data_IF_055658537606
#
_entry.id   IF_055658537606
#
_cell.length_a   1.000
_cell.length_b   1.000
_cell.length_c   1.000
_cell.angle_alpha   90.00
_cell.angle_beta   90.00
_cell.angle_gamma   90.00
#
_symmetry.space_group_name_H-M   'P 1'
#
loop_
_entity.id
_entity.type
_entity.pdbx_description
1 polymer ?
#
# COMPACT_ATOMS: atom_id res chain seq x y z
N UNK A 1 37.87 -4.93 -4.23
CA UNK A 1 36.96 -4.39 -4.63
C UNK A 1 36.31 -3.05 -4.49
N UNK A 2 36.30 -2.71 -3.07
CA UNK A 2 36.19 -0.79 -2.62
C UNK A 2 37.37 -0.28 -3.39
N UNK A 3 38.67 -0.53 -3.33
CA UNK A 3 39.84 -0.02 -3.85
C UNK A 3 40.12 0.61 -4.99
N UNK A 4 39.39 -0.84 -5.88
CA UNK A 4 39.77 -0.51 -7.10
C UNK A 4 38.59 0.15 -7.67
N UNK A 5 37.56 0.61 -7.24
CA UNK A 5 35.97 1.39 -7.94
C UNK A 5 36.53 2.69 -7.10
N UNK A 6 37.16 2.78 -6.26
CA UNK A 6 37.76 4.30 -5.73
C UNK A 6 38.84 5.02 -6.66
N UNK A 7 39.31 4.13 -7.38
CA UNK A 7 40.60 4.36 -7.85
C UNK A 7 40.17 4.49 -9.62
N UNK A 8 39.10 4.28 -9.78
CA UNK A 8 38.28 4.17 -11.39
C UNK A 8 37.57 5.75 -11.30
N UNK A 9 37.35 5.80 -10.01
CA UNK A 9 36.39 6.92 -10.05
C UNK A 9 38.06 8.08 -9.99
N UNK A 10 38.92 8.27 -9.30
CA UNK A 10 39.96 8.85 -9.36
C UNK A 10 40.21 8.86 -10.81
N UNK A 11 40.36 8.09 -11.57
CA UNK A 11 41.56 7.86 -12.80
C UNK A 11 40.51 8.66 -14.06
N UNK A 12 39.28 8.26 -13.56
CA UNK A 12 38.34 8.66 -14.80
C UNK A 12 36.86 9.81 -14.77
N UNK A 13 36.74 9.99 -13.13
CA UNK A 13 35.78 10.66 -12.69
C UNK A 13 34.60 9.61 -12.67
N UNK A 14 34.25 8.18 -13.17
CA UNK A 14 33.14 7.74 -12.77
C UNK A 14 33.15 7.16 -11.49
N UNK A 15 31.51 7.69 -11.31
CA UNK A 15 30.86 7.66 -10.42
C UNK A 15 30.44 5.78 -10.13
N UNK A 16 30.44 5.28 -9.32
CA UNK A 16 29.63 4.00 -9.27
C UNK A 16 29.01 3.88 -7.98
N UNK A 17 27.88 2.97 -7.29
CA UNK A 17 27.36 2.46 -6.72
C UNK A 17 26.73 1.19 -6.54
N UNK A 18 27.13 0.36 -5.60
CA UNK A 18 27.15 -1.17 -5.87
C UNK A 18 26.38 -1.87 -4.13
N UNK A 19 25.44 -2.45 -4.70
CA UNK A 19 24.68 -3.07 -3.82
C UNK A 19 24.69 -4.96 -4.55
N UNK A 20 25.16 -5.50 -3.57
CA UNK A 20 25.16 -7.31 -3.44
C UNK A 20 24.04 -7.61 -2.14
N UNK A 21 23.34 -8.20 -2.55
CA UNK A 21 22.45 -9.19 -1.75
C UNK A 21 22.28 -10.12 -2.21
N UNK A 22 21.92 -11.24 -1.29
CA UNK A 22 21.62 -12.32 -0.78
C UNK A 22 20.21 -12.62 -1.68
N UNK A 23 20.17 -13.92 -2.33
CA UNK A 23 19.01 -14.98 -3.06
C UNK A 23 18.40 -15.37 -2.12
N UNK A 24 18.65 -16.11 -0.76
CA UNK A 24 18.30 -16.92 -0.41
C UNK A 24 18.27 -17.00 0.98
N UNK A 25 17.63 -17.31 2.51
CA UNK A 25 17.42 -17.46 3.62
C UNK A 25 18.48 -18.07 4.11
N UNK A 26 19.23 -18.82 3.87
CA UNK A 26 20.47 -20.03 4.20
C UNK A 26 21.65 -19.27 4.47
N UNK A 27 22.10 -18.11 3.23
CA UNK A 27 23.10 -17.58 3.52
C UNK A 27 22.86 -16.69 4.83
N UNK A 28 24.01 -16.08 5.46
CA UNK A 28 23.75 -15.17 6.85
C UNK A 28 24.56 -14.28 6.62
N UNK A 29 24.40 -13.45 5.67
CA UNK A 29 25.09 -12.17 4.91
C UNK A 29 24.44 -10.96 4.87
N UNK A 30 25.03 -9.67 5.72
CA UNK A 30 24.20 -8.41 5.61
C UNK A 30 24.52 -7.86 3.83
N UNK A 31 23.19 -7.26 3.55
CA UNK A 31 23.25 -6.80 2.21
C UNK A 31 24.36 -5.22 2.37
N UNK A 32 25.74 -6.10 0.77
CA UNK A 32 26.79 -5.12 0.92
C UNK A 32 26.01 -4.14 0.37
N UNK A 33 26.83 -3.15 0.79
CA UNK A 33 26.27 -1.67 -0.48
C UNK A 33 27.95 -0.88 -0.53
N UNK A 34 28.38 0.29 -1.45
CA UNK A 34 29.14 0.97 -1.52
C UNK A 34 28.72 1.86 -2.53
N UNK A 35 29.18 2.89 -2.39
CA UNK A 35 29.63 4.51 -3.17
C UNK A 35 31.01 5.04 -3.07
N UNK A 36 31.33 5.32 -4.51
CA UNK A 36 32.35 5.84 -4.79
C UNK A 36 32.51 7.23 -4.06
N UNK A 37 31.50 8.11 -4.11
CA UNK A 37 31.30 9.70 -3.41
C UNK A 37 30.20 9.51 -2.97
N UNK A 38 30.16 10.50 -1.56
CA UNK A 38 28.60 10.95 -1.32
C UNK A 38 27.68 11.65 -2.05
N UNK A 39 27.93 12.13 -2.94
CA UNK A 39 27.17 12.65 -4.33
C UNK A 39 26.54 11.88 -4.51
N UNK A 40 26.91 10.17 -4.79
CA UNK A 40 25.91 9.21 -5.39
C UNK A 40 24.97 9.01 -4.39
N UNK A 41 25.49 8.67 -3.35
CA UNK A 41 24.62 8.92 -2.04
C UNK A 41 23.55 9.25 -1.67
N UNK A 42 23.79 10.40 -2.04
CA UNK A 42 23.10 11.67 -1.55
C UNK A 42 21.87 11.83 -2.62
N UNK A 43 22.15 11.26 -3.96
CA UNK A 43 21.79 11.28 -5.18
C UNK A 43 20.04 10.34 -4.65
N UNK A 44 20.58 9.08 -4.36
CA UNK A 44 19.67 7.89 -4.41
C UNK A 44 18.33 8.48 -3.07
N UNK A 45 19.19 9.37 -1.94
CA UNK A 45 18.36 10.06 -0.84
C UNK A 45 17.32 10.85 -1.31
N UNK A 46 17.90 11.94 -2.33
CA UNK A 46 17.20 13.00 -3.32
C UNK A 46 16.03 12.63 -3.77
N UNK A 47 16.29 11.59 -4.57
CA UNK A 47 15.11 10.73 -5.53
C UNK A 47 14.80 9.92 -5.25
N UNK A 48 14.47 8.78 -4.47
CA UNK A 48 14.12 7.99 -4.22
C UNK A 48 13.82 8.22 -2.66
N UNK A 49 14.02 9.05 -1.86
CA UNK A 49 13.81 9.24 -0.76
C UNK A 49 13.81 8.42 0.18
N UNK A 50 15.25 7.53 0.00
CA UNK A 50 15.56 6.69 0.82
C UNK A 50 17.09 6.00 0.75
N UNK A 51 18.03 6.05 1.31
CA UNK A 51 19.40 6.07 1.92
C UNK A 51 19.59 4.82 0.86
N UNK A 52 21.14 4.62 0.41
CA UNK A 52 21.26 3.70 -0.47
C UNK A 52 21.32 2.16 0.41
N UNK A 53 21.50 2.32 1.67
CA UNK A 53 21.33 1.13 2.40
C UNK A 53 19.76 0.32 2.64
N UNK A 54 19.39 1.23 2.58
CA UNK A 54 17.44 0.62 2.96
C UNK A 54 16.99 0.28 1.08
N UNK A 55 17.87 1.05 0.20
CA UNK A 55 17.60 0.64 -1.13
C UNK A 55 18.08 -0.98 -0.97
N UNK A 56 19.14 -1.68 -0.42
CA UNK A 56 20.00 -3.02 -1.08
C UNK A 56 18.76 -3.57 0.41
N UNK A 57 18.52 -3.40 1.29
CA UNK A 57 17.58 -4.07 2.67
C UNK A 57 16.25 -4.19 1.55
N UNK A 58 15.55 -3.56 1.20
CA UNK A 58 14.25 -3.80 -0.26
C UNK A 58 15.06 -4.66 -1.06
N UNK A 59 16.08 -4.44 -1.80
CA UNK A 59 16.53 -5.50 -2.79
C UNK A 59 16.46 -6.60 -2.54
N UNK A 60 17.14 -6.77 -0.82
CA UNK A 60 17.55 -8.08 -1.02
C UNK A 60 16.02 -9.00 -0.42
N UNK A 61 15.07 -8.22 -0.05
CA UNK A 61 13.86 -8.73 0.32
C UNK A 61 12.99 -8.88 -0.97
N UNK A 62 13.28 -8.29 -1.92
CA UNK A 62 12.84 -8.73 -3.10
C UNK A 62 13.60 -10.14 -3.54
N UNK A 63 14.35 -10.32 -3.35
CA UNK A 63 15.13 -11.58 -4.19
C UNK A 63 14.78 -12.42 -3.19
N UNK A 64 14.33 -12.67 -2.23
CA UNK A 64 13.91 -13.53 -1.15
C UNK A 64 12.63 -14.31 -1.24
N UNK A 65 11.63 -12.58 -1.08
CA UNK A 65 10.05 -13.19 -1.59
C UNK A 65 9.65 -12.69 -2.10
N UNK A 66 10.60 -12.50 -3.35
CA UNK A 66 9.66 -12.14 -4.86
C UNK A 66 8.96 -10.49 -4.68
N UNK A 67 8.34 -10.30 -5.95
CA UNK A 67 7.59 -8.89 -6.00
C UNK A 67 6.34 -9.11 -4.92
N UNK A 68 5.71 -10.40 -4.38
CA UNK A 68 4.96 -9.86 -3.34
C UNK A 68 5.32 -9.38 -2.18
N UNK A 69 6.45 -9.46 -1.95
CA UNK A 69 6.84 -8.96 -0.58
C UNK A 69 7.42 -7.28 -0.11
N UNK A 70 7.50 -6.36 -1.29
CA UNK A 70 7.88 -5.10 -1.35
C UNK A 70 6.50 -4.25 -1.76
N UNK A 71 5.55 -4.56 -2.86
CA UNK A 71 4.92 -3.55 -2.98
C UNK A 71 3.47 -3.90 -2.49
N UNK A 72 2.94 -4.67 -1.87
CA UNK A 72 1.58 -4.71 -1.27
C UNK A 72 1.16 -4.80 0.27
N UNK A 73 2.14 -4.91 1.05
CA UNK A 73 1.98 -5.52 2.44
C UNK A 73 1.64 -4.32 3.36
N UNK A 74 1.51 -2.96 3.38
CA UNK A 74 0.30 -2.64 4.14
C UNK A 74 -1.04 -1.78 3.53
N UNK A 75 -1.15 -1.71 2.06
CA UNK A 75 -2.67 -1.63 1.26
C UNK A 75 -3.48 -3.46 1.70
N UNK A 76 -2.47 -4.57 1.48
CA UNK A 76 -2.97 -5.44 2.09
C UNK A 76 -3.36 -5.75 3.11
N UNK A 77 -2.45 -5.28 4.40
CA UNK A 77 -2.55 -5.52 5.80
C UNK A 77 -3.83 -4.96 5.95
N UNK A 78 -3.36 -3.75 5.65
CA UNK A 78 -4.87 -2.78 6.05
C UNK A 78 -6.14 -3.36 5.29
N UNK A 79 -6.42 -3.64 3.78
CA UNK A 79 -7.60 -4.57 3.46
C UNK A 79 -8.09 -5.97 4.14
N UNK A 80 -6.99 -6.49 4.74
CA UNK A 80 -7.02 -7.87 5.69
C UNK A 80 -7.56 -7.05 7.06
N UNK A 81 -7.51 -6.71 7.53
CA UNK A 81 -7.49 -5.42 8.73
C UNK A 81 -8.74 -5.32 9.14
N UNK A 82 -9.68 -4.73 7.79
CA UNK A 82 -10.77 -4.27 7.62
C UNK A 82 -11.75 -4.75 7.02
N UNK A 83 -11.30 -6.28 6.85
CA UNK A 83 -12.21 -7.81 6.48
C UNK A 83 -12.49 -8.17 7.81
N UNK A 84 -11.01 -8.32 8.74
CA UNK A 84 -11.15 -9.41 9.72
C UNK A 84 -11.90 -8.22 10.61
N UNK A 85 -11.95 -6.75 10.93
CA UNK A 85 -12.58 -5.68 11.48
C UNK A 85 -14.24 -6.37 11.47
N UNK A 86 -14.40 -5.94 9.94
CA UNK A 86 -15.91 -6.24 10.15
C UNK A 86 -16.88 -7.60 10.51
N UNK A 87 -16.05 -8.29 10.11
CA UNK A 87 -16.25 -9.52 10.68
C UNK A 87 -16.16 -9.79 12.07
N UNK A 88 -15.83 -9.33 12.76
CA UNK A 88 -15.67 -9.60 14.55
C UNK A 88 -17.00 -8.68 14.76
N UNK A 89 -17.10 -7.17 14.25
CA UNK A 89 -18.16 -6.40 14.65
C UNK A 89 -19.67 -6.53 13.86
N UNK A 90 -19.82 -7.54 13.24
CA UNK A 90 -21.17 -8.68 12.87
C UNK A 90 -20.96 -9.80 14.56
N UNK A 91 -20.02 -10.39 14.15
CA UNK A 91 -20.01 -11.57 15.25
C UNK A 91 -20.21 -11.04 16.88
N UNK A 92 -19.66 -9.93 16.95
CA UNK A 92 -20.32 -9.37 18.63
C UNK A 92 -21.84 -8.89 17.98
N UNK A 93 -21.90 -8.16 16.98
CA UNK A 93 -23.38 -7.63 17.27
C UNK A 93 -24.58 -8.88 17.22
N UNK A 94 -24.31 -9.82 16.40
CA UNK A 94 -24.96 -11.32 16.82
C UNK A 94 -25.19 -11.75 18.30
N UNK A 95 -24.15 -11.92 18.55
CA UNK A 95 -23.18 -12.29 19.99
C UNK A 95 -24.86 -11.23 20.84
N UNK A 96 -24.82 -10.36 20.90
CA UNK A 96 -25.50 -9.67 21.61
C UNK A 96 -26.99 -9.35 21.41
N UNK A 97 -27.69 -9.25 19.87
CA UNK A 97 -28.82 -9.58 19.18
C UNK A 97 -30.17 -10.62 19.56
N UNK A 98 -29.23 -11.38 20.21
CA UNK A 98 -29.72 -12.93 20.36
C UNK A 98 -30.45 -13.66 19.30
N UNK A 99 -30.56 -12.42 17.96
CA UNK A 99 -31.19 -13.06 16.63
C UNK A 99 -29.72 -12.97 15.71
N UNK A 100 -29.99 -13.89 14.58
CA UNK A 100 -29.07 -14.10 13.09
C UNK A 100 -29.39 -12.29 12.56
N UNK A 101 -28.23 -11.42 12.63
CA UNK A 101 -28.60 -10.28 12.03
C UNK A 101 -27.74 -10.40 10.39
N UNK A 102 -28.57 -10.34 9.23
CA UNK A 102 -27.53 -10.87 8.22
C UNK A 102 -26.53 -9.89 7.44
N UNK A 103 -26.45 -8.46 8.16
CA UNK A 103 -25.35 -7.68 7.76
C UNK A 103 -26.11 -6.58 8.45
N UNK A 104 -24.24 -5.72 8.60
CA UNK A 104 -24.31 -4.61 9.69
C UNK A 104 -24.57 -3.44 9.13
N UNK A 105 -25.57 -3.03 9.35
CA UNK A 105 -25.56 -1.46 9.02
C UNK A 105 -25.38 0.00 9.82
N UNK A 106 -24.01 0.60 9.05
CA UNK A 106 -23.77 1.79 9.89
C UNK A 106 -24.47 2.99 9.32
N UNK A 107 -24.74 3.39 8.36
CA UNK A 107 -25.98 4.09 8.12
C UNK A 107 -27.36 3.77 8.70
N UNK A 108 -28.37 4.62 9.29
CA UNK A 108 -29.35 4.45 10.00
C UNK A 108 -29.20 3.35 10.99
N UNK A 109 -28.20 2.85 11.98
CA UNK A 109 -27.91 1.90 12.44
C UNK A 109 -29.32 1.83 13.71
N UNK A 110 -29.27 3.48 14.42
CA UNK A 110 -30.91 3.63 14.99
C UNK A 110 -31.74 3.20 14.37
N UNK A 111 -32.29 3.07 12.97
CA UNK A 111 -33.40 2.64 12.46
C UNK A 111 -33.87 0.87 12.63
N UNK A 112 -32.22 0.77 11.49
CA UNK A 112 -32.22 -1.05 11.08
C UNK A 112 -31.66 -1.45 12.13
N UNK A 113 -30.93 -1.15 13.10
CA UNK A 113 -30.64 -2.10 13.84
C UNK A 113 -31.29 -1.96 15.23
N UNK A 114 -31.09 -0.72 16.50
CA UNK A 114 -31.23 -0.38 17.16
C UNK A 114 -32.89 -0.70 17.65
N UNK A 115 -33.80 -0.26 16.29
CA UNK A 115 -35.31 0.07 16.87
C UNK A 115 -35.75 -1.64 16.45
N UNK A 116 -35.12 -2.64 15.76
CA UNK A 116 -35.42 -3.85 15.21
C UNK A 116 -34.98 -4.96 16.45
N UNK A 117 -33.62 -4.69 17.33
CA UNK A 117 -33.05 -5.63 17.58
C UNK A 117 -32.73 -5.41 19.35
N UNK A 118 -33.06 -4.05 19.60
CA UNK A 118 -33.31 -2.98 20.45
C UNK A 118 -31.20 -3.37 21.07
N UNK A 119 -30.73 -3.03 20.13
CA UNK A 119 -29.22 -3.28 20.69
C UNK A 119 -28.30 -2.01 20.40
N UNK A 120 -27.81 -1.48 21.17
CA UNK A 120 -26.46 -0.05 21.31
C UNK A 120 -25.57 -0.48 21.46
N UNK A 121 -24.54 0.08 20.38
CA UNK A 121 -23.26 0.03 20.20
C UNK A 121 -22.78 1.25 21.68
N UNK A 122 -21.71 0.95 22.58
CA UNK A 122 -21.09 1.34 23.35
C UNK A 122 -19.52 1.74 23.40
N UNK A 123 -18.94 2.95 24.24
CA UNK A 123 -17.20 2.66 24.02
C UNK A 123 -16.82 2.46 22.65
N UNK A 124 -17.07 3.16 21.54
CA UNK A 124 -16.89 3.22 20.10
C UNK A 124 -15.33 4.47 20.01
N UNK A 125 -14.82 4.33 19.78
CA UNK A 125 -13.73 5.29 20.15
C UNK A 125 -13.12 6.24 19.03
N UNK A 126 -13.66 5.88 17.50
CA UNK A 126 -13.80 7.45 16.45
C UNK A 126 -15.40 7.98 17.05
N UNK A 127 -14.67 9.37 16.50
CA UNK A 127 -16.03 10.47 16.37
C UNK A 127 -17.11 10.50 15.52
N UNK A 128 -16.89 9.55 14.85
CA UNK A 128 -18.25 9.01 14.25
C UNK A 128 -18.40 7.34 14.07
N UNK A 129 -19.52 7.36 14.52
CA UNK A 129 -19.96 5.53 14.00
C UNK A 129 -19.92 5.51 12.28
N UNK A 130 -19.25 4.57 12.05
CA UNK A 130 -18.95 4.37 10.41
C UNK A 130 -18.59 3.24 9.98
N UNK A 131 -18.40 2.42 8.97
CA UNK A 131 -17.86 1.29 8.37
C UNK A 131 -16.53 1.22 8.25
N UNK A 132 -15.71 0.32 9.03
CA UNK A 132 -14.40 -0.24 9.17
C UNK A 132 -13.64 0.24 7.36
N UNK A 133 -14.49 -0.32 6.43
CA UNK A 133 -13.94 0.21 4.92
C UNK A 133 -13.17 1.94 4.86
N UNK A 134 -14.04 2.57 5.72
CA UNK A 134 -14.02 3.87 5.56
C UNK A 134 -13.21 4.95 6.25
N UNK A 135 -12.83 3.87 7.12
CA UNK A 135 -11.39 4.51 8.24
C UNK A 135 -10.62 4.19 7.26
N UNK A 136 -9.86 5.47 7.29
CA UNK A 136 -8.52 5.85 6.12
C UNK A 136 -7.22 5.04 6.98
N UNK A 137 -7.38 5.10 8.32
CA UNK A 137 -6.38 5.20 9.09
C UNK A 137 -6.04 3.81 10.10
N UNK A 138 -4.81 3.54 9.58
CA UNK A 138 -4.59 1.73 9.68
C UNK A 138 -4.52 1.57 11.60
N UNK A 139 -3.84 2.87 12.05
CA UNK A 139 -3.71 2.89 13.54
C UNK A 139 -5.15 2.95 14.43
N UNK A 140 -5.89 4.02 13.37
CA UNK A 140 -7.43 4.04 14.12
C UNK A 140 -7.96 2.64 13.82
N UNK A 141 -8.14 1.78 13.01
CA UNK A 141 -8.63 0.51 12.61
C UNK A 141 -7.50 -0.75 13.72
N UNK A 142 -6.41 -0.45 14.29
CA UNK A 142 -6.05 -1.36 14.80
C UNK A 142 -6.18 -0.91 16.15
N UNK A 143 -6.90 0.00 16.68
CA UNK A 143 -6.85 0.80 18.40
C UNK A 143 -8.48 0.44 18.43
N UNK A 144 -9.11 0.29 17.05
CA UNK A 144 -10.83 -0.09 17.22
C UNK A 144 -11.17 -1.70 17.38
N UNK A 145 -10.19 -2.36 16.71
CA UNK A 145 -10.08 -3.76 16.60
C UNK A 145 -9.69 -4.61 18.01
N UNK A 146 -8.76 -3.57 18.46
CA UNK A 146 -8.41 -3.68 20.10
C UNK A 146 -9.30 -3.42 20.84
N UNK A 147 -10.17 -2.77 20.91
CA UNK A 147 -11.26 -1.96 21.67
C UNK A 147 -12.62 -2.96 21.69
N UNK A 148 -13.01 -3.62 20.65
CA UNK A 148 -13.76 -4.79 20.65
C UNK A 148 -13.53 -6.58 21.46
N UNK A 149 -11.99 -5.92 20.92
CA UNK A 149 -11.51 -7.66 21.53
C UNK A 149 -12.00 -7.61 23.23
N UNK A 150 -11.13 -6.39 23.62
CA UNK A 150 -10.75 -6.01 25.20
C UNK A 150 -12.27 -5.98 25.90
N UNK A 151 -13.29 -5.63 25.05
CA UNK A 151 -14.74 -5.21 25.45
C UNK A 151 -14.71 -3.92 26.15
N UNK A 152 -13.58 -2.79 25.56
CA UNK A 152 -14.07 -1.48 25.88
C UNK A 152 -15.21 -1.21 24.70
N UNK A 153 -15.08 -1.72 23.29
CA UNK A 153 -15.97 -1.51 22.36
C UNK A 153 -17.03 -2.54 22.56
N UNK A 154 -18.26 -2.56 22.95
CA UNK A 154 -18.96 -3.43 22.53
C UNK A 154 -20.24 -3.24 22.68
N UNK A 155 -21.04 -4.36 21.68
CA UNK A 155 -22.55 -4.17 21.89
C UNK A 155 -23.45 -4.53 22.98
N UNK A 156 -24.41 -3.55 23.51
CA UNK A 156 -25.39 -3.79 24.29
C UNK A 156 -26.49 -4.27 24.09
N UNK A 157 -27.48 -5.15 24.38
CA UNK A 157 -28.83 -5.40 24.28
C UNK A 157 -29.30 -5.03 25.30
N UNK A 158 -30.13 -4.04 24.72
CA UNK A 158 -31.42 -3.00 25.95
C UNK A 158 -32.06 -3.93 26.35
N UNK A 159 -32.76 -3.65 27.71
CA UNK A 159 -33.87 -4.33 28.58
C UNK A 159 -35.26 -4.09 28.24
N UNK A 160 -36.25 -4.33 28.26
CA UNK A 160 -37.26 -4.26 27.66
C UNK A 160 -37.97 -2.66 28.18
N UNK A 161 -37.42 -2.13 29.78
CA UNK A 161 -37.58 -0.90 29.70
C UNK A 161 -37.20 0.19 29.33
N UNK A 162 -35.66 -0.02 29.43
CA UNK A 162 -34.43 0.88 28.63
C UNK A 162 -34.55 1.03 27.27
N UNK A 163 -35.32 0.03 26.26
CA UNK A 163 -36.20 0.18 25.43
C UNK A 163 -37.36 0.87 25.12
N UNK A 164 -37.93 0.74 25.63
CA UNK A 164 -39.30 1.22 26.01
C UNK A 164 -39.25 2.85 25.96
N UNK A 165 -38.07 3.43 27.34
CA UNK A 165 -37.39 4.50 27.31
C UNK A 165 -36.90 5.26 25.43
N UNK A 166 -36.48 4.25 25.33
CA UNK A 166 -35.60 4.71 24.18
C UNK A 166 -36.61 4.92 23.23
N UNK A 167 -37.62 4.12 22.54
CA UNK A 167 -38.85 4.21 21.69
C UNK A 167 -39.47 5.76 22.35
N UNK A 168 -40.23 6.15 23.49
CA UNK A 168 -40.64 7.31 24.09
C UNK A 168 -39.63 8.39 23.76
N UNK A 169 -38.39 8.60 23.73
CA UNK A 169 -37.41 9.17 23.40
C UNK A 169 -37.65 9.51 21.96
N UNK A 170 -37.31 8.92 20.92
CA UNK A 170 -37.73 8.76 19.46
C UNK A 170 -38.84 9.70 18.61
N UNK A 171 -39.90 8.68 19.62
CA UNK A 171 -41.07 9.51 19.29
C UNK A 171 -41.79 11.00 20.10
N UNK A 172 -41.19 11.47 21.19
CA UNK A 172 -40.79 12.73 21.70
C UNK A 172 -40.25 13.69 20.37
N UNK A 173 -38.84 13.09 19.94
CA UNK A 173 -38.27 13.58 19.08
C UNK A 173 -38.76 14.08 17.95
N UNK A 174 -39.48 12.77 17.35
CA UNK A 174 -40.31 12.82 15.92
C UNK A 174 -41.52 14.36 16.01
N UNK A 175 -42.08 14.21 17.31
CA UNK A 175 -43.64 15.51 17.39
C UNK A 175 -42.82 17.01 17.74
N UNK A 176 -41.83 17.02 18.29
CA UNK A 176 -41.04 18.00 18.94
C UNK A 176 -40.36 18.83 18.04
N UNK A 177 -39.80 18.08 17.36
CA UNK A 177 -38.76 18.40 16.04
C UNK A 177 -39.86 19.19 14.75
N UNK A 178 -41.11 19.64 15.29
CA UNK A 178 -42.15 20.37 13.98
C UNK A 178 -42.16 21.67 15.19
N UNK A 179 -41.93 22.12 16.22
CA UNK A 179 -42.04 23.12 16.86
C UNK A 179 -41.16 24.31 17.00
N UNK A 180 -39.80 24.00 16.32
CA UNK A 180 -38.78 25.13 16.31
C UNK A 180 -38.59 25.77 15.10
N UNK A 181 -39.61 25.76 13.80
CA UNK A 181 -39.02 26.00 12.67
C UNK A 181 -39.94 27.36 12.98
N UNK A 182 -39.71 28.43 14.14
CA UNK A 182 -40.58 29.61 14.20
C UNK A 182 -39.10 30.89 13.33
N UNK A 183 -39.26 31.18 12.22
CA UNK A 183 -38.99 32.60 11.82
C UNK A 183 -37.49 32.64 11.15
N UNK A 184 -37.34 32.68 9.94
CA UNK A 184 -36.83 33.26 9.28
C UNK A 184 -37.61 33.57 7.99
N UNK A 185 -38.45 34.16 7.97
CA UNK A 185 -39.70 34.95 6.93
C UNK A 185 -38.58 35.16 5.61
N UNK A 186 -39.64 34.54 4.33
CA UNK A 186 -39.41 34.72 3.03
C UNK A 186 -39.91 34.09 1.78
N UNK A 187 -41.04 34.62 1.67
CA UNK A 187 -42.36 34.06 0.23
C UNK A 187 -42.86 32.77 0.31
N UNK A 188 -44.13 32.89 0.66
CA UNK A 188 -45.26 32.68 -0.67
C UNK A 188 -45.38 31.81 -1.61
N UNK A 189 -45.52 30.79 -1.60
CA UNK A 189 -46.81 30.84 -2.63
C UNK A 189 -46.95 29.11 -2.89
N UNK A 190 -47.80 28.53 -3.16
CA UNK A 190 -48.14 27.47 -3.19
C UNK A 190 -48.61 26.35 -2.67
N UNK A 191 -49.96 26.38 -1.48
CA UNK A 191 -50.83 25.49 -1.69
C UNK A 191 -51.23 24.98 -2.77
N UNK A 192 -51.52 22.89 -2.81
CA UNK A 192 -52.51 22.85 -3.75
C UNK A 192 -51.82 21.18 -3.14
N UNK A 193 -53.13 20.87 -2.22
CA UNK A 193 -53.83 19.88 -1.86
C UNK A 193 -52.75 18.39 -2.51
N UNK A 194 -53.11 17.06 -1.99
CA UNK A 194 -52.91 15.67 -2.33
C UNK A 194 -53.29 14.94 -1.05
N UNK A 195 -54.81 14.64 -1.47
CA UNK A 195 -55.57 13.56 -1.05
C UNK A 195 -55.59 12.35 -1.25
N UNK A 196 -55.01 11.29 -0.39
CA UNK A 196 -55.47 10.07 0.05
C UNK A 196 -56.28 9.34 -1.20
N UNK A 197 -55.43 8.94 -2.08
CA UNK A 197 -55.89 7.20 -3.11
C UNK A 197 -55.51 5.95 -2.96
N UNK A 198 -56.61 5.31 -2.90
CA UNK A 198 -56.04 3.79 -2.89
C UNK A 198 -55.83 2.93 -3.97
N UNK A 199 -55.08 1.60 -3.95
CA UNK A 199 -54.81 0.87 -5.22
C UNK A 199 -55.92 0.17 -6.17
N UNK A 200 -55.30 0.63 -7.59
CA UNK A 200 -56.23 -0.12 -8.59
C UNK A 200 -55.22 -1.12 -9.34
N UNK A 201 -55.33 -2.07 -9.62
CA UNK A 201 -54.73 -3.09 -10.46
C UNK A 201 -54.86 -2.99 -11.94
N UNK A 202 -54.30 -2.79 -12.95
CA UNK A 202 -53.95 -3.31 -14.14
C UNK A 202 -52.72 -3.63 -14.87
N UNK A 203 -52.20 -4.27 -15.33
CA UNK A 203 -51.08 -4.65 -16.32
C UNK A 203 -51.20 -3.94 -17.93
N UNK A 204 -50.56 -4.24 -18.46
CA UNK A 204 -48.78 -3.51 -19.34
C UNK A 204 -49.14 -3.18 -20.51
N UNK A 205 -48.07 -2.09 -20.47
CA UNK A 205 -48.61 -1.57 -22.48
C UNK A 205 -46.86 -1.13 -22.73
N UNK A 206 -46.69 -1.70 -23.74
CA UNK A 206 -45.38 -1.63 -24.25
C UNK A 206 -44.99 -0.57 -24.99
N UNK A 207 -44.19 0.65 -25.24
CA UNK A 207 -43.25 0.35 -26.16
C UNK A 207 -42.79 2.00 -26.17
N UNK A 208 -41.27 1.37 -27.10
CA UNK A 208 -39.94 2.11 -27.59
C UNK A 208 -38.88 2.60 -26.85
N UNK A 209 -37.87 2.11 -27.74
CA UNK A 209 -36.27 2.69 -26.62
C UNK A 209 -35.96 4.00 -27.66
N UNK A 210 -35.88 5.25 -27.28
CA UNK A 210 -34.91 6.11 -28.29
C UNK A 210 -34.68 7.45 -26.80
N UNK A 211 -33.34 7.33 -27.12
CA UNK A 211 -32.11 8.49 -26.39
C UNK A 211 -31.16 8.39 -26.16
N UNK A 212 -30.50 8.54 -27.84
CA UNK A 212 -28.90 9.66 -27.80
C UNK A 212 -28.02 9.26 -26.83
N UNK A 213 -26.81 8.31 -27.13
CA UNK A 213 -25.40 8.42 -26.84
C UNK A 213 -25.18 9.87 -26.82
N UNK A 214 -24.17 10.16 -25.15
CA UNK A 214 -23.26 11.27 -25.03
C UNK A 214 -22.24 11.37 -25.90
N UNK A 215 -21.87 12.41 -26.27
CA UNK A 215 -20.54 12.56 -26.78
C UNK A 215 -19.60 12.92 -26.44
N UNK A 216 -18.37 12.35 -25.94
CA UNK A 216 -17.08 12.54 -25.42
C UNK A 216 -16.58 13.64 -25.91
N UNK A 217 -16.22 14.80 -25.25
CA UNK A 217 -15.11 15.68 -25.73
C UNK A 217 -13.92 15.73 -24.65
N UNK A 218 -12.74 14.85 -25.22
CA UNK A 218 -11.58 15.04 -24.64
C UNK A 218 -10.96 16.52 -24.43
N UNK A 219 -10.45 16.44 -23.72
CA UNK A 219 -9.64 18.07 -23.70
C UNK A 219 -7.97 17.79 -24.24
N UNK A 220 -7.55 18.17 -25.20
CA UNK A 220 -6.37 18.46 -25.47
C UNK A 220 -5.17 19.43 -24.39
N UNK A 221 -4.62 18.46 -23.69
CA UNK A 221 -3.56 19.09 -22.99
C UNK A 221 -2.19 19.69 -24.22
N UNK A 222 -1.67 20.90 -23.59
CA UNK A 222 -0.85 21.26 -24.42
C UNK A 222 0.49 20.43 -24.41
N UNK A 223 1.52 19.97 -24.98
CA UNK A 223 2.84 19.63 -25.06
C UNK A 223 3.72 19.88 -24.16
N UNK A 224 4.71 19.86 -23.21
CA UNK A 224 5.78 20.38 -22.75
C UNK A 224 6.76 20.56 -23.66
N UNK A 225 7.39 22.03 -23.54
CA UNK A 225 8.22 22.55 -24.46
C UNK A 225 9.33 21.85 -23.92
N UNK A 226 10.50 21.06 -24.60
CA UNK A 226 12.02 21.09 -24.21
C UNK A 226 12.60 21.80 -24.41
N UNK A 227 13.20 22.56 -23.15
CA UNK A 227 14.24 23.39 -22.98
C UNK A 227 15.40 22.61 -23.49
N UNK A 228 16.40 23.10 -24.39
CA UNK A 228 17.46 22.42 -24.58
C UNK A 228 18.50 22.93 -23.50
N UNK A 229 19.67 22.00 -23.28
CA UNK A 229 20.42 22.27 -22.07
C UNK A 229 21.47 23.45 -22.28
N UNK A 230 22.20 23.99 -21.31
CA UNK A 230 23.22 24.77 -21.73
C UNK A 230 24.48 24.18 -22.21
N UNK A 231 25.01 24.32 -23.30
CA UNK A 231 26.27 24.10 -24.14
C UNK A 231 27.67 24.29 -22.85
N UNK A 232 28.41 23.41 -22.52
CA UNK A 232 29.55 24.04 -21.22
C UNK A 232 30.53 24.67 -22.46
N UNK A 233 30.98 25.39 -22.20
CA UNK A 233 32.39 25.48 -22.82
C UNK A 233 33.97 25.52 -21.98
N UNK A 234 34.41 24.07 -22.57
CA UNK A 234 35.70 23.87 -21.70
C UNK A 234 36.54 24.94 -21.87
N UNK A 235 37.86 25.87 -20.82
CA UNK A 235 38.42 26.55 -20.65
C UNK A 235 39.51 25.36 -21.34
N UNK A 236 40.69 25.82 -22.57
CA UNK A 236 41.93 24.80 -21.92
C UNK A 236 42.43 25.83 -21.24
N UNK A 237 43.26 24.84 -20.79
CA UNK A 237 44.32 25.47 -19.66
C UNK A 237 45.37 24.82 -19.67
N UNK A 238 46.44 25.23 -20.69
CA UNK A 238 48.09 24.64 -20.87
C UNK A 238 48.83 24.57 -19.44
N UNK A 239 49.46 24.07 -18.89
CA UNK A 239 50.02 23.54 -17.61
C UNK A 239 51.28 22.74 -18.09
N UNK A 240 52.54 23.33 -17.86
CA UNK A 240 53.55 22.62 -18.21
C UNK A 240 53.73 21.69 -16.82
N UNK A 241 54.78 20.55 -17.39
CA UNK A 241 55.39 19.68 -16.77
C UNK A 241 56.82 20.19 -16.04
N UNK A 242 56.75 20.02 -14.90
CA UNK A 242 58.78 19.85 -14.44
C UNK A 242 58.67 18.22 -14.39
N UNK A 243 59.64 18.05 -15.00
CA UNK A 243 60.60 16.45 -14.77
C UNK A 243 60.95 16.97 -13.10
N UNK A 244 60.36 15.29 -12.41
CA UNK A 244 60.80 15.20 -11.39
C UNK A 244 61.92 13.15 -11.68
N UNK A 245 62.99 13.46 -11.57
CA UNK A 245 63.80 11.96 -11.39
C UNK A 245 63.37 11.93 -10.05
N UNK A 246 62.63 10.07 -9.83
CA UNK A 246 63.09 9.63 -8.79
C UNK A 246 63.81 8.48 -9.00
N UNK A 247 64.51 8.69 -7.90
CA UNK A 247 65.66 7.65 -7.30
C UNK A 247 65.27 6.42 -6.99
N UNK A 248 65.83 4.93 -6.97
CA UNK A 248 65.13 3.95 -6.63
C UNK A 248 65.42 3.85 -5.60
N UNK A 249 64.62 3.64 -4.60
CA UNK A 249 64.44 2.88 -2.90
C UNK A 249 64.61 1.50 -3.03
N UNK A 250 65.58 0.97 -2.16
CA UNK A 250 65.74 -0.65 -2.14
C UNK A 250 64.57 -1.47 -1.61
N UNK A 251 64.50 -2.61 -1.98
CA UNK A 251 63.63 -3.44 -1.40
C UNK A 251 63.80 -4.17 0.08
N UNK A 252 63.49 -4.01 0.75
CA UNK A 252 63.55 -4.81 2.02
C UNK A 252 62.47 -5.74 2.03
N UNK A 253 63.02 -7.31 2.04
CA UNK A 253 62.30 -8.44 2.05
C UNK A 253 61.48 -8.78 3.84
N UNK A 254 60.68 -8.46 4.17
CA UNK A 254 60.27 -9.19 5.48
C UNK A 254 59.73 -10.48 5.19
N UNK A 255 60.09 -11.26 5.81
CA UNK A 255 59.60 -12.65 5.96
C UNK A 255 58.89 -12.79 7.56
N UNK A 256 57.84 -12.53 7.27
CA UNK A 256 57.12 -13.40 8.55
C UNK A 256 56.53 -14.27 8.49
N UNK A 257 57.44 -15.28 9.96
CA UNK A 257 57.18 -16.60 9.68
C UNK A 257 55.75 -16.38 10.76
N UNK A 258 54.40 -16.76 10.46
CA UNK A 258 53.63 -17.47 10.96
C UNK A 258 53.23 -18.91 11.66
N UNK A 259 53.33 -19.07 13.05
CA UNK A 259 53.35 -20.22 13.37
C UNK A 259 52.16 -20.68 13.95
N UNK A 260 51.36 -21.75 12.96
CA UNK A 260 49.76 -21.62 13.52
C UNK A 260 49.72 -22.72 14.48
N UNK A 261 49.44 -22.16 15.53
CA UNK A 261 48.99 -23.48 16.81
C UNK A 261 47.54 -23.39 16.85
N UNK A 262 46.77 -23.93 17.03
CA UNK A 262 45.70 -24.04 17.72
C UNK A 262 44.14 -25.01 16.68
N UNK A 263 43.94 -25.60 16.48
CA UNK A 263 42.61 -26.58 16.85
C UNK A 263 41.21 -25.67 16.59
N UNK A 264 40.73 -26.56 16.02
CA UNK A 264 39.17 -26.36 15.56
C UNK A 264 38.56 -28.29 15.42
N UNK A 265 37.29 -28.15 15.90
CA UNK A 265 36.51 -28.75 16.18
C UNK A 265 35.60 -29.55 15.17
N UNK A 266 36.09 -30.66 14.65
CA UNK A 266 35.28 -31.26 13.67
C UNK A 266 33.78 -31.50 14.75
N UNK A 267 32.62 -31.08 13.77
CA UNK A 267 31.14 -31.29 14.00
C UNK A 267 30.75 -31.93 13.13
N UNK A 268 30.91 -33.31 12.63
CA UNK A 268 30.24 -33.75 11.70
C UNK A 268 28.55 -34.23 12.18
N UNK A 269 28.00 -33.35 11.04
CA UNK A 269 25.81 -33.75 10.94
C UNK A 269 26.02 -34.26 10.07
N UNK A 270 25.84 -35.71 9.54
CA UNK A 270 25.21 -36.27 8.83
C UNK A 270 23.58 -36.12 8.88
N UNK A 271 23.04 -34.82 7.91
CA UNK A 271 21.87 -35.23 7.58
C UNK A 271 21.53 -35.30 5.62
N UNK A 272 21.34 -36.44 5.51
CA UNK A 272 20.55 -37.63 4.28
C UNK A 272 19.36 -37.57 3.92
N UNK A 273 18.79 -36.37 3.15
CA UNK A 273 17.69 -35.81 2.69
C UNK A 273 17.76 -35.92 1.28
N UNK A 274 17.48 -36.62 0.31
CA UNK A 274 16.75 -36.99 -0.93
C UNK A 274 16.00 -35.98 -1.61
N UNK A 275 16.01 -34.48 -1.73
CA UNK A 275 15.21 -33.77 -3.16
C UNK A 275 15.27 -33.84 -4.35
N UNK A 276 14.43 -34.86 -4.33
CA UNK A 276 14.03 -34.77 -6.21
C UNK A 276 14.41 -33.89 -6.92
N UNK A 277 15.13 -34.29 -7.56
CA UNK A 277 15.69 -33.12 -8.99
C UNK A 277 14.18 -32.67 -9.87
N UNK A 278 13.06 -32.33 -9.29
CA UNK A 278 11.60 -31.41 -10.81
C UNK A 278 12.54 -30.76 -11.87
N UNK A 279 12.35 -31.48 -12.82
CA UNK A 279 12.54 -30.63 -13.98
C UNK A 279 12.52 -29.42 -14.76
N UNK A 280 13.44 -29.11 -15.31
CA UNK A 280 13.03 -27.23 -16.26
C UNK A 280 11.95 -27.23 -16.34
N UNK A 281 10.88 -26.47 -16.21
CA UNK A 281 9.94 -25.81 -16.85
C UNK A 281 10.53 -25.36 -17.99
N UNK A 282 10.37 -25.12 -19.40
CA UNK A 282 10.40 -24.72 -20.02
C UNK A 282 9.81 -23.74 -20.82
N UNK A 283 10.35 -21.99 -20.25
CA UNK A 283 9.52 -21.17 -19.98
C UNK A 283 9.64 -20.54 -21.27
N UNK A 284 8.86 -20.08 -22.45
CA UNK A 284 8.40 -20.25 -23.89
C UNK A 284 8.45 -18.33 -23.31
N UNK A 285 9.32 -17.47 -23.63
CA UNK A 285 9.60 -16.39 -23.52
C UNK A 285 8.79 -15.51 -24.60
N UNK A 286 7.65 -14.94 -24.37
CA UNK A 286 7.15 -14.21 -25.56
C UNK A 286 7.35 -12.77 -25.88
N UNK A 287 8.26 -12.34 -26.61
CA UNK A 287 8.75 -11.21 -26.76
C UNK A 287 7.08 -10.37 -27.55
N UNK A 288 6.64 -9.53 -27.01
CA UNK A 288 6.21 -8.78 -27.60
C UNK A 288 6.48 -7.65 -27.86
N UNK A 289 6.31 -6.94 -28.81
CA UNK A 289 7.10 -5.71 -29.74
C UNK A 289 5.43 -4.86 -29.71
N UNK A 290 5.31 -4.11 -28.97
CA UNK A 290 4.50 -3.18 -29.21
C UNK A 290 4.90 -1.67 -30.60
N UNK A 291 4.33 -1.53 -31.29
CA UNK A 291 4.57 -0.72 -32.41
C UNK A 291 3.49 0.42 -32.00
N UNK A 292 4.07 1.98 -31.99
CA UNK A 292 2.83 3.07 -31.92
C UNK A 292 1.94 3.39 -31.98
N UNK A 293 1.51 2.55 -32.74
CA UNK A 293 0.24 2.96 -33.48
C UNK A 293 -0.74 1.61 -32.85
N UNK A 294 -0.53 1.16 -31.77
CA UNK A 294 -1.54 -0.03 -30.70
C UNK A 294 -1.32 -1.41 -32.16
N UNK A 295 -0.90 -1.58 -33.64
CA UNK A 295 -0.93 -3.09 -34.08
C UNK A 295 0.38 -3.92 -33.76
N UNK A 296 -0.24 -4.88 -32.80
CA UNK A 296 0.76 -5.81 -32.59
C UNK A 296 0.55 -6.55 -33.12
N UNK A 297 2.20 -7.40 -33.83
CA UNK A 297 2.63 -8.78 -34.36
C UNK A 297 2.89 -9.46 -33.61
N UNK A 298 2.40 -10.82 -33.73
CA UNK A 298 2.67 -11.83 -32.97
C UNK A 298 3.83 -12.77 -34.17
N UNK A 299 4.83 -12.48 -33.31
CA UNK A 299 5.99 -13.85 -34.69
C UNK A 299 6.58 -14.76 -33.59
N UNK A 300 5.32 -16.14 -33.79
CA UNK A 300 6.14 -17.26 -33.56
C UNK A 300 7.57 -18.00 -34.19
N UNK A 301 8.52 -18.00 -33.62
CA UNK A 301 9.89 -18.30 -33.92
C UNK A 301 9.58 -20.25 -33.67
N UNK A 302 9.82 -20.58 -34.62
CA UNK A 302 10.05 -22.38 -34.51
C UNK A 302 11.17 -22.60 -34.68
N UNK A 303 11.84 -22.94 -33.30
CA UNK A 303 13.13 -23.79 -33.46
C UNK A 303 12.60 -25.35 -34.13
#
# INVERSE_FOLDING_TARGET
MKHELQMLNLRTGIECAIIGTRGDLDTYNSPYYYATSKRVADFFEATFKTNLADIGLRMEAYLISGIQGIVSNHVQELLDLKEQMAALILHKLNEAAKTKVPRMYYNNFKTSITAKYGVVCEGWLLSKFCCPSDVGSCTELMVLNHAFKSGSARFHAMGTEEFKKWQDKQFQAAIGGVENREDSGSDMSNLSNTILTPPSTLAPATLAPSTLAPQSSAPTMPLPTFVPPPTFVSPASALETPLYTLAPLPLTSNTLHLQQTGTLITITMDHNSEQQCSTPLTTNFINAVTAADGSGVLSNAKQ
#
